data_IF_759519966316
#
_entry.id   IF_759519966316
#
_cell.length_a   1.000
_cell.length_b   1.000
_cell.length_c   1.000
_cell.angle_alpha   90.00
_cell.angle_beta   90.00
_cell.angle_gamma   90.00
#
_symmetry.space_group_name_H-M   'P 1'
#
loop_
_entity.id
_entity.type
_entity.pdbx_description
1 polymer ?
#
# COMPACT_ATOMS: atom_id res chain seq x y z
N UNK A 1 5.78 -64.07 -12.51
CA UNK A 1 6.15 -63.35 -11.69
C UNK A 1 6.99 -61.63 -12.16
N UNK A 2 6.05 -61.02 -12.50
CA UNK A 2 7.11 -59.64 -12.66
C UNK A 2 6.54 -58.48 -12.82
N UNK A 3 7.26 -57.59 -11.23
CA UNK A 3 7.16 -56.87 -10.64
C UNK A 3 7.73 -55.67 -11.67
N UNK A 4 6.36 -54.95 -11.86
CA UNK A 4 6.70 -53.66 -12.27
C UNK A 4 6.77 -52.40 -11.44
N UNK A 5 8.40 -51.80 -11.13
CA UNK A 5 8.71 -50.58 -10.57
C UNK A 5 8.44 -49.67 -11.11
N UNK A 6 7.61 -48.99 -10.63
CA UNK A 6 7.29 -47.52 -11.17
C UNK A 6 8.06 -46.52 -10.56
N UNK A 7 8.97 -45.90 -10.93
CA UNK A 7 9.86 -44.94 -10.71
C UNK A 7 9.55 -43.81 -10.68
N UNK A 8 8.61 -42.74 -9.80
CA UNK A 8 8.44 -41.63 -9.98
C UNK A 8 9.51 -40.66 -9.90
N UNK A 9 9.96 -39.64 -11.34
CA UNK A 9 10.99 -38.92 -10.51
C UNK A 9 10.27 -37.66 -10.10
N UNK A 10 10.70 -37.36 -9.32
CA UNK A 10 9.84 -35.82 -8.95
C UNK A 10 10.86 -34.58 -9.04
N UNK A 11 10.55 -34.22 -10.71
CA UNK A 11 11.44 -32.83 -10.98
C UNK A 11 10.86 -31.70 -9.67
N UNK A 12 11.81 -30.66 -8.82
CA UNK A 12 11.50 -30.12 -8.67
C UNK A 12 12.27 -28.71 -9.37
N UNK A 13 11.59 -28.05 -10.01
CA UNK A 13 12.23 -26.67 -10.86
C UNK A 13 11.90 -25.84 -9.63
N UNK A 14 13.50 -25.24 -9.26
CA UNK A 14 13.61 -24.17 -8.43
C UNK A 14 13.85 -23.03 -9.29
N UNK A 15 12.44 -21.89 -9.52
CA UNK A 15 12.32 -20.76 -10.47
C UNK A 15 13.56 -19.68 -8.69
N UNK A 16 14.33 -19.27 -9.39
CA UNK A 16 14.54 -18.02 -8.67
C UNK A 16 13.57 -17.34 -9.05
N UNK A 17 13.36 -16.54 -7.89
CA UNK A 17 12.72 -15.14 -7.43
C UNK A 17 13.46 -13.88 -8.18
N UNK A 18 12.87 -13.25 -9.33
CA UNK A 18 13.06 -11.87 -9.51
C UNK A 18 12.92 -11.07 -8.62
N UNK A 19 13.53 -10.08 -7.98
CA UNK A 19 13.35 -9.46 -7.75
C UNK A 19 13.24 -7.73 -8.72
N UNK A 20 11.55 -7.56 -8.32
CA UNK A 20 11.30 -6.47 -9.17
C UNK A 20 12.28 -5.44 -8.69
N UNK A 21 12.57 -4.26 -9.19
CA UNK A 21 13.31 -3.11 -9.19
C UNK A 21 11.99 -2.23 -8.69
N UNK A 22 12.06 -1.28 -7.70
CA UNK A 22 11.12 -0.24 -7.25
C UNK A 22 10.70 0.50 -8.48
N UNK A 23 8.90 0.87 -8.86
CA UNK A 23 8.31 1.12 -9.86
C UNK A 23 8.41 2.66 -9.65
N UNK A 24 8.57 3.76 -10.05
CA UNK A 24 8.65 5.13 -9.77
C UNK A 24 7.11 5.41 -10.39
N UNK A 25 5.86 5.77 -9.51
CA UNK A 25 4.76 5.81 -9.87
C UNK A 25 3.96 7.19 -10.44
N UNK A 26 4.96 7.98 -9.55
CA UNK A 26 4.79 9.51 -9.48
C UNK A 26 6.15 10.44 -9.19
N UNK A 27 6.30 11.33 -9.56
CA UNK A 27 7.51 12.16 -8.67
C UNK A 27 6.87 14.06 -9.92
N UNK A 28 6.78 14.56 -8.52
CA UNK A 28 6.83 15.73 -8.98
C UNK A 28 8.35 16.56 -9.31
N UNK A 29 8.62 17.35 -10.49
CA UNK A 29 9.43 17.50 -10.79
C UNK A 29 10.07 19.42 -9.89
N UNK A 30 11.22 19.66 -9.35
CA UNK A 30 11.08 20.51 -8.68
C UNK A 30 10.87 22.03 -10.17
N UNK A 31 9.92 22.93 -9.63
CA UNK A 31 9.80 24.18 -10.81
C UNK A 31 8.79 23.93 -11.47
N UNK A 32 8.31 23.04 -11.45
CA UNK A 32 7.66 22.33 -12.52
C UNK A 32 5.80 22.46 -12.37
N UNK A 33 5.29 23.96 -12.36
CA UNK A 33 3.77 23.58 -11.99
C UNK A 33 3.17 23.10 -12.53
N UNK A 34 3.63 22.16 -13.84
CA UNK A 34 2.79 21.32 -14.66
C UNK A 34 2.38 19.76 -13.91
N UNK A 35 3.42 19.51 -12.99
CA UNK A 35 3.33 18.32 -12.33
C UNK A 35 3.17 18.46 -11.02
N UNK A 36 2.81 19.48 -10.57
CA UNK A 36 2.32 20.16 -9.40
C UNK A 36 0.81 18.88 -8.67
N UNK A 37 0.85 18.40 -7.59
CA UNK A 37 0.07 17.99 -6.99
C UNK A 37 -1.09 18.78 -6.70
N UNK A 38 -2.35 18.00 -5.91
CA UNK A 38 -3.70 19.29 -5.90
C UNK A 38 -3.64 19.21 -4.50
N UNK A 39 -3.41 21.06 -4.51
CA UNK A 39 -4.24 21.79 -3.09
C UNK A 39 -5.31 21.40 -2.97
N UNK A 40 -6.49 20.96 -3.44
CA UNK A 40 -7.73 20.98 -3.61
C UNK A 40 -8.72 19.40 -2.94
N UNK A 41 -8.98 19.29 -1.73
CA UNK A 41 -9.22 18.54 -1.13
C UNK A 41 -10.54 17.47 -1.81
N UNK A 42 -11.40 18.68 -2.68
CA UNK A 42 -12.48 17.95 -3.76
C UNK A 42 -12.02 17.35 -5.03
N UNK A 43 -10.54 17.39 -5.30
CA UNK A 43 -10.02 16.99 -6.65
C UNK A 43 -8.39 16.43 -6.14
N UNK A 44 -8.26 15.78 -5.37
CA UNK A 44 -7.01 15.51 -5.44
C UNK A 44 -6.37 14.54 -6.66
N UNK A 45 -5.18 14.16 -6.66
CA UNK A 45 -4.31 14.66 -8.28
C UNK A 45 -4.23 12.73 -8.01
N UNK A 46 -4.51 12.35 -9.44
CA UNK A 46 -4.73 10.54 -9.24
C UNK A 46 -3.50 10.30 -9.90
N UNK A 47 -2.56 9.36 -9.43
CA UNK A 47 -1.31 8.72 -8.92
C UNK A 47 -1.26 7.42 -10.09
N UNK A 48 -2.82 6.44 -9.84
CA UNK A 48 -3.19 5.43 -10.59
C UNK A 48 -2.95 4.47 -9.51
N UNK A 49 -2.39 3.24 -10.30
CA UNK A 49 -2.80 2.07 -9.58
C UNK A 49 -1.00 1.77 -8.89
N UNK A 50 -1.36 1.05 -7.78
CA UNK A 50 0.15 0.86 -7.18
C UNK A 50 0.09 -0.20 -7.73
N UNK A 51 1.94 -0.45 -8.41
CA UNK A 51 2.69 -1.59 -9.01
C UNK A 51 2.39 -2.97 -7.68
N UNK A 52 2.46 -4.30 -8.49
CA UNK A 52 3.11 -5.10 -7.47
C UNK A 52 4.31 -4.94 -6.63
N UNK A 53 4.18 -5.15 -5.91
CA UNK A 53 5.77 -4.75 -4.56
C UNK A 53 6.16 -3.58 -4.40
N UNK A 54 6.74 -2.91 -4.87
CA UNK A 54 7.14 -2.12 -4.52
C UNK A 54 7.18 -0.67 -5.62
N UNK A 55 6.39 0.67 -5.05
CA UNK A 55 6.47 1.74 -5.58
C UNK A 55 6.45 3.19 -4.65
N UNK A 56 6.78 3.87 -5.90
CA UNK A 56 7.26 5.15 -5.10
C UNK A 56 6.53 6.61 -5.67
N UNK A 57 6.16 7.61 -4.85
CA UNK A 57 5.59 8.58 -5.03
C UNK A 57 6.56 9.79 -4.22
N UNK A 58 6.94 10.78 -4.85
CA UNK A 58 8.17 11.59 -4.61
C UNK A 58 7.26 13.06 -4.84
N UNK A 59 7.10 14.03 -3.72
CA UNK A 59 7.02 15.61 -4.03
C UNK A 59 7.84 16.48 -3.13
N UNK A 60 7.95 17.57 -3.67
CA UNK A 60 8.39 18.99 -3.01
C UNK A 60 7.14 20.05 -2.35
N UNK A 61 7.20 20.37 -1.71
CA UNK A 61 6.14 21.33 -0.84
C UNK A 61 7.43 22.66 -1.32
N UNK A 62 6.53 23.24 -2.28
CA UNK A 62 7.54 24.57 -2.83
C UNK A 62 6.13 25.89 -2.63
N UNK A 63 7.04 26.88 -1.75
CA UNK A 63 6.30 28.43 -1.52
C UNK A 63 5.28 28.06 -0.38
N UNK A 64 6.34 27.86 0.59
CA UNK A 64 5.54 27.43 2.25
C UNK A 64 4.95 28.57 2.87
N UNK A 65 5.28 30.04 2.12
CA UNK A 65 4.68 31.04 3.04
C UNK A 65 3.32 30.99 3.32
N UNK A 66 3.00 30.06 2.10
CA UNK A 66 0.88 29.90 2.33
C UNK A 66 1.21 28.19 2.58
N UNK A 67 0.30 28.20 3.79
CA UNK A 67 -0.08 26.98 3.71
C UNK A 67 -0.29 25.73 2.86
N UNK A 68 1.16 24.98 2.32
CA UNK A 68 0.77 24.40 0.87
C UNK A 68 0.42 23.28 1.30
N UNK A 69 -0.55 22.13 0.51
CA UNK A 69 -1.30 20.95 0.99
C UNK A 69 -0.81 20.33 -0.69
N UNK A 70 -0.62 18.79 -0.33
CA UNK A 70 -0.50 18.11 -1.38
C UNK A 70 -1.42 16.93 -0.74
N UNK A 71 -2.30 16.70 -2.08
CA UNK A 71 -3.48 15.59 -1.87
C UNK A 71 -3.72 14.76 -3.12
N UNK A 72 -3.33 13.92 -3.23
CA UNK A 72 -3.08 12.72 -3.59
C UNK A 72 -3.57 11.17 -3.86
N UNK A 73 -4.37 10.61 -4.58
CA UNK A 73 -4.62 9.07 -4.64
C UNK A 73 -4.21 8.04 -5.19
N UNK A 74 -4.22 6.98 -4.53
CA UNK A 74 -3.46 5.95 -5.92
C UNK A 74 -4.73 4.69 -5.37
N UNK A 75 -4.64 3.69 -6.16
CA UNK A 75 -5.42 2.40 -5.93
C UNK A 75 -4.56 0.95 -5.96
N UNK A 76 -5.09 0.65 -4.56
CA UNK A 76 -4.47 -1.06 -4.57
C UNK A 76 -5.43 -1.59 -5.21
N UNK A 77 -4.95 -2.46 -6.06
CA UNK A 77 -5.69 -3.41 -6.63
C UNK A 77 -6.37 -4.78 -6.51
N UNK A 78 -7.44 -5.25 -6.69
CA UNK A 78 -8.50 -6.24 -6.67
C UNK A 78 -7.42 -7.10 -5.62
N UNK A 79 -6.52 -7.69 -6.13
CA UNK A 79 -5.90 -9.02 -5.96
C UNK A 79 -4.20 -8.59 -4.96
N UNK A 80 -4.59 -7.41 -4.59
CA UNK A 80 -3.02 -7.21 -3.87
C UNK A 80 -3.83 -6.32 -2.55
N UNK A 81 -2.60 -6.23 -1.27
CA UNK A 81 -3.17 -5.50 -0.28
C UNK A 81 -1.91 -4.76 0.00
N UNK A 82 -1.79 -3.64 0.64
CA UNK A 82 -1.13 -2.82 1.36
C UNK A 82 -0.15 -2.94 2.41
N UNK A 83 1.38 -3.32 2.50
CA UNK A 83 1.55 -3.80 3.94
C UNK A 83 2.38 -2.45 4.32
N UNK A 84 2.94 -1.98 3.40
CA UNK A 84 3.10 -0.73 4.00
C UNK A 84 3.77 0.27 2.97
N UNK A 85 3.82 1.90 4.27
CA UNK A 85 4.15 2.91 3.66
C UNK A 85 5.09 3.45 4.40
N UNK A 86 5.92 3.25 3.65
CA UNK A 86 7.62 4.42 4.42
C UNK A 86 7.18 5.37 3.58
N UNK A 87 7.87 6.41 5.19
CA UNK A 87 7.68 8.08 4.89
C UNK A 87 9.43 8.20 4.51
N UNK A 88 9.35 8.93 3.92
CA UNK A 88 10.48 9.97 3.78
C UNK A 88 10.20 11.51 3.93
N UNK A 89 10.33 12.31 4.71
CA UNK A 89 9.99 13.61 5.22
C UNK A 89 11.40 14.88 5.42
N UNK A 90 11.35 15.96 4.94
CA UNK A 90 11.70 16.68 5.19
C UNK A 90 11.49 18.23 6.21
N UNK A 91 11.99 18.78 7.21
CA UNK A 91 11.67 19.61 7.94
C UNK A 91 11.05 19.08 9.42
N UNK A 92 9.77 19.99 10.12
CA UNK A 92 9.42 19.49 11.47
C UNK A 92 7.66 20.00 11.43
N UNK A 93 6.58 19.51 11.77
CA UNK A 93 5.96 19.96 11.91
C UNK A 93 4.65 20.00 10.94
N UNK A 94 4.63 19.20 9.84
CA UNK A 94 4.02 18.96 8.95
C UNK A 94 2.70 18.14 9.49
N UNK A 95 1.24 17.97 8.97
CA UNK A 95 0.03 17.75 8.85
C UNK A 95 0.05 16.56 7.87
N UNK A 96 -0.12 15.15 8.12
CA UNK A 96 -0.15 14.08 7.24
C UNK A 96 -1.70 13.16 7.59
N UNK A 97 -2.38 12.85 6.51
CA UNK A 97 -3.46 11.98 6.69
C UNK A 97 -3.73 11.11 5.76
N UNK A 98 -4.25 9.96 6.00
CA UNK A 98 -4.68 8.92 5.05
C UNK A 98 -6.35 8.78 5.29
N UNK A 99 -6.95 8.94 4.24
CA UNK A 99 -8.33 8.35 4.02
C UNK A 99 -8.65 7.33 2.69
N UNK A 100 -9.24 6.60 3.86
CA UNK A 100 -10.11 5.52 2.03
C UNK A 100 -11.11 6.11 1.41
N UNK A 101 -11.08 5.77 0.20
CA UNK A 101 -11.68 6.68 -1.03
C UNK A 101 -10.72 7.54 -1.95
N UNK A 102 -11.75 8.64 -2.94
CA UNK A 102 -11.15 9.41 -3.90
C UNK A 102 -10.78 10.88 -3.51
N UNK A 103 -11.65 11.25 -2.29
CA UNK A 103 -11.33 12.59 -1.48
C UNK A 103 -10.87 12.49 -0.05
N UNK A 104 -11.02 13.50 0.91
CA UNK A 104 -10.68 13.48 1.89
C UNK A 104 -11.55 14.92 2.62
N UNK A 105 -12.12 14.88 4.17
CA UNK A 105 -12.58 15.89 4.09
C UNK A 105 -11.52 16.62 5.24
N UNK A 106 -11.35 17.79 5.25
CA UNK A 106 -10.16 18.36 6.42
C UNK A 106 -11.10 18.93 7.56
N UNK A 107 -12.44 18.86 7.53
CA UNK A 107 -13.39 18.80 8.88
C UNK A 107 -14.13 18.20 9.54
N UNK A 108 -14.01 16.66 9.26
CA UNK A 108 -14.36 15.42 9.51
C UNK A 108 -13.46 13.97 9.58
N UNK A 109 -12.78 14.06 10.57
CA UNK A 109 -11.90 13.16 10.89
C UNK A 109 -12.02 11.90 11.32
N UNK A 110 -13.29 11.65 11.24
CA UNK A 110 -14.03 10.56 11.17
C UNK A 110 -13.91 9.48 10.10
N UNK A 111 -14.09 10.37 8.54
CA UNK A 111 -13.45 9.48 7.46
C UNK A 111 -11.59 9.16 7.20
N UNK A 112 -10.92 9.33 7.94
CA UNK A 112 -9.47 9.19 8.13
C UNK A 112 -9.17 7.91 8.82
N UNK A 113 -8.38 7.31 7.85
CA UNK A 113 -7.70 5.99 8.38
C UNK A 113 -6.17 6.19 9.75
N UNK A 114 -5.82 7.18 9.35
CA UNK A 114 -4.63 8.39 10.21
C UNK A 114 -4.92 9.78 9.98
N UNK A 115 -4.40 10.49 10.85
CA UNK A 115 -4.18 11.74 10.63
C UNK A 115 -3.05 11.85 12.43
N UNK A 116 -1.69 12.38 12.12
CA UNK A 116 -0.97 12.95 12.99
C UNK A 116 -0.12 13.91 11.93
N UNK A 117 0.95 14.74 13.00
CA UNK A 117 1.85 15.60 12.87
C UNK A 117 3.34 14.66 12.37
N UNK A 118 3.63 14.98 11.44
CA UNK A 118 4.86 14.39 10.81
C UNK A 118 6.19 15.51 11.17
N UNK A 119 7.48 14.83 11.08
CA UNK A 119 8.68 15.54 11.40
C UNK A 119 9.79 14.62 10.84
N UNK A 120 10.83 15.02 10.12
CA UNK A 120 11.91 14.19 10.33
C UNK A 120 12.31 13.81 10.92
N UNK A 121 11.88 13.24 11.96
CA UNK A 121 12.10 12.16 13.31
C UNK A 121 11.82 11.24 12.78
N UNK A 122 10.47 11.22 12.05
CA UNK A 122 9.53 10.14 11.99
C UNK A 122 9.69 9.37 10.39
N UNK A 123 10.86 9.98 10.16
CA UNK A 123 11.70 9.23 8.74
C UNK A 123 11.84 7.59 8.90
N UNK A 124 11.50 6.95 8.01
CA UNK A 124 11.73 5.79 7.47
C UNK A 124 10.44 4.62 8.50
N UNK A 125 9.34 5.90 9.28
CA UNK A 125 7.85 5.35 9.56
C UNK A 125 7.21 4.41 9.30
N UNK A 126 6.45 3.21 9.15
CA UNK A 126 6.14 2.52 8.20
C UNK A 126 4.19 2.87 8.81
N UNK A 127 3.86 4.00 8.14
CA UNK A 127 2.65 4.65 8.32
C UNK A 127 1.05 3.69 9.24
N UNK A 128 1.31 2.42 8.49
CA UNK A 128 0.52 1.59 8.58
C UNK A 128 0.40 0.86 10.56
N UNK A 129 1.93 0.77 10.85
CA UNK A 129 1.71 0.06 11.95
C UNK A 129 2.52 0.77 12.88
N UNK A 130 3.58 2.00 12.64
CA UNK A 130 4.13 2.70 13.97
C UNK A 130 3.43 3.47 14.33
N UNK A 131 3.47 3.69 15.57
CA UNK A 131 2.45 4.33 16.19
C UNK A 131 3.20 5.44 16.82
N UNK A 132 3.05 6.74 16.35
CA UNK A 132 4.18 8.29 16.15
C UNK A 132 3.47 8.62 18.02
N UNK A 133 4.80 9.06 17.80
CA UNK A 133 4.99 9.70 19.57
C UNK A 133 4.15 10.51 19.79
N UNK A 134 3.49 10.22 21.04
CA UNK A 134 2.17 11.49 21.31
C UNK A 134 2.54 13.00 20.82
N UNK A 135 2.43 13.34 20.17
CA UNK A 135 2.46 14.86 19.64
C UNK A 135 0.86 15.63 19.94
N UNK A 136 0.99 16.74 20.28
CA UNK A 136 -0.45 16.96 20.82
C UNK A 136 -1.09 17.46 19.06
N UNK A 137 -2.29 16.44 19.22
CA UNK A 137 -3.57 17.03 18.35
C UNK A 137 -3.82 16.14 17.12
N UNK A 138 -3.59 15.03 16.57
CA UNK A 138 -4.05 13.99 16.13
C UNK A 138 -4.60 13.07 16.43
N UNK A 139 -5.40 12.13 15.06
CA UNK A 139 -6.28 10.56 15.83
C UNK A 139 -4.23 9.79 15.27
N UNK A 140 -3.96 9.38 16.53
CA UNK A 140 -2.50 8.92 16.48
C UNK A 140 -2.31 6.80 16.47
N UNK A 141 -3.56 6.54 16.64
CA UNK A 141 -3.78 5.14 16.74
C UNK A 141 -3.19 4.72 15.01
N UNK A 142 -2.15 3.85 15.65
CA UNK A 142 -1.97 3.06 14.16
C UNK A 142 -3.05 2.29 13.43
N UNK A 143 -3.02 1.94 12.31
CA UNK A 143 -4.19 1.07 11.77
C UNK A 143 -3.96 -0.18 11.94
N UNK A 144 -2.52 -0.53 12.24
CA UNK A 144 -1.81 -1.88 12.95
C UNK A 144 -2.23 -2.67 12.20
N UNK A 145 -2.42 -2.84 10.68
CA UNK A 145 -2.85 -3.67 9.64
C UNK A 145 -2.64 -3.39 8.23
N UNK A 146 -2.03 -4.21 7.15
CA UNK A 146 -2.00 -3.83 5.85
C UNK A 146 -3.77 -3.56 5.14
N UNK A 147 -3.13 -2.67 4.18
CA UNK A 147 -4.85 -2.17 4.00
C UNK A 147 -5.45 -3.25 2.52
N UNK A 148 -6.70 -3.56 2.63
CA UNK A 148 -7.13 -4.15 1.58
C UNK A 148 -7.09 -3.50 0.34
N UNK A 149 -7.90 -3.91 -0.67
CA UNK A 149 -8.07 -3.39 -2.20
C UNK A 149 -8.75 -2.41 -2.21
N UNK A 150 -8.69 -1.31 -2.74
CA UNK A 150 -9.92 0.01 -2.53
C UNK A 150 -8.59 1.17 -3.49
N UNK A 151 -9.78 2.63 -3.37
CA UNK A 151 -8.65 3.69 -3.40
C UNK A 151 -8.81 4.10 -2.19
N UNK A 152 -7.70 5.29 -2.00
CA UNK A 152 -6.76 5.95 -0.94
C UNK A 152 -6.65 7.48 -1.17
N UNK A 153 -6.22 8.10 -0.38
CA UNK A 153 -6.49 9.60 -0.52
C UNK A 153 -5.19 9.58 0.38
N UNK A 154 -3.74 10.33 0.41
CA UNK A 154 -3.04 10.92 1.05
C UNK A 154 -3.30 12.45 1.00
N UNK A 155 -3.17 13.02 2.39
CA UNK A 155 -2.92 14.39 2.20
C UNK A 155 -2.07 15.13 3.03
N UNK A 156 -1.12 15.58 2.38
CA UNK A 156 -0.05 16.19 2.95
C UNK A 156 0.06 17.61 3.45
N UNK A 157 0.54 18.18 4.28
CA UNK A 157 0.40 19.80 4.55
C UNK A 157 1.41 20.53 5.38
N UNK A 158 1.83 21.48 4.80
CA UNK A 158 2.93 22.65 5.72
C UNK A 158 1.97 23.03 6.11
N UNK A 159 2.69 23.43 7.67
CA UNK A 159 2.71 24.30 8.98
C UNK A 159 2.90 25.08 9.52
N UNK A 160 4.71 25.07 9.10
CA UNK A 160 5.81 26.34 9.58
C UNK A 160 6.27 26.62 8.64
N UNK A 161 6.04 26.97 6.87
CA UNK A 161 5.98 27.53 6.40
C UNK A 161 7.49 27.53 5.72
N UNK A 162 8.07 26.50 5.49
CA UNK A 162 8.93 25.92 5.40
C UNK A 162 9.34 25.14 3.99
N UNK A 163 9.52 25.09 2.98
CA UNK A 163 9.90 24.03 1.83
C UNK A 163 10.62 22.77 1.89
N UNK A 164 10.20 21.88 1.87
CA UNK A 164 10.27 20.54 1.98
C UNK A 164 10.22 19.43 0.90
N UNK A 165 11.21 18.48 0.94
CA UNK A 165 11.01 17.28 -0.16
C UNK A 165 10.58 16.15 0.93
N UNK A 166 9.70 15.52 0.05
CA UNK A 166 9.06 13.96 1.13
C UNK A 166 8.83 12.99 -0.25
N UNK A 167 9.03 11.85 0.16
CA UNK A 167 8.73 10.48 -0.79
C UNK A 167 8.04 9.57 0.26
N UNK A 168 7.14 9.04 -0.88
CA UNK A 168 6.10 7.30 -0.42
C UNK A 168 6.33 6.67 -0.68
N UNK A 169 7.12 5.71 0.18
CA UNK A 169 7.35 4.33 -0.52
C UNK A 169 6.64 3.08 0.13
N UNK A 170 5.33 2.86 -1.42
CA UNK A 170 4.85 1.97 -0.58
C UNK A 170 5.07 0.78 -0.90
N UNK A 171 4.74 -0.58 -0.71
CA UNK A 171 4.95 -1.79 -0.59
C UNK A 171 3.36 -2.59 -0.22
N UNK A 172 3.13 -3.63 -1.74
CA UNK A 172 2.23 -4.39 -2.60
C UNK A 172 2.51 -5.83 -1.95
N UNK A 173 1.77 -6.37 -1.82
CA UNK A 173 1.84 -8.26 -2.04
C UNK A 173 0.38 -8.34 -2.43
N UNK A 174 0.82 -9.46 -3.51
CA UNK A 174 -0.65 -10.32 -4.07
C UNK A 174 -1.42 -10.86 -2.91
N UNK A 175 -2.66 -10.70 -2.46
CA UNK A 175 -3.73 -11.59 -1.75
C UNK A 175 -3.35 -12.89 -2.53
N UNK A 176 -2.51 -13.43 -2.00
CA UNK A 176 -2.82 -15.35 -2.56
C UNK A 176 -4.01 -15.59 -2.36
N UNK A 177 -5.07 -15.50 -3.02
CA UNK A 177 -6.09 -16.12 -2.75
C UNK A 177 -6.12 -17.42 -2.08
N UNK A 178 -6.32 -17.83 -1.05
CA UNK A 178 -5.85 -19.30 -0.11
C UNK A 178 -6.83 -20.14 -1.39
N UNK A 179 -6.01 -21.05 -1.81
CA UNK A 179 -6.58 -22.11 -3.09
C UNK A 179 -7.45 -22.84 -2.25
N UNK A 180 -9.51 -22.89 -2.33
CA UNK A 180 -9.99 -23.66 -1.72
C UNK A 180 -9.87 -24.52 -1.94
N UNK A 181 -9.82 -25.37 -0.21
CA UNK A 181 -9.65 -26.66 -0.63
C UNK A 181 -9.83 -27.54 -1.31
N UNK A 182 -9.09 -27.90 -2.70
CA UNK A 182 -9.53 -28.16 -4.10
C UNK A 182 -10.70 -28.71 -3.48
N UNK A 183 -11.92 -28.50 -4.64
CA UNK A 183 -13.40 -29.10 -4.41
C UNK A 183 -12.69 -30.62 -5.39
N UNK A 184 -11.49 -30.69 -5.88
CA UNK A 184 -10.93 -31.57 -6.70
C UNK A 184 -10.42 -32.54 -5.57
N UNK A 185 -10.33 -32.46 -4.87
CA UNK A 185 -9.82 -33.40 -3.44
C UNK A 185 -10.95 -33.84 -2.77
N UNK A 186 -11.69 -33.31 -2.84
CA UNK A 186 -13.29 -33.87 -2.07
C UNK A 186 -14.00 -34.25 -2.93
N UNK A 187 -13.66 -34.17 -4.40
CA UNK A 187 -14.94 -35.11 -5.58
C UNK A 187 -13.69 -35.99 -5.82
N UNK A 188 -12.34 -36.18 -5.67
CA UNK A 188 -11.77 -37.01 -5.79
C UNK A 188 -11.37 -38.30 -5.02
N UNK A 189 -12.04 -37.97 -3.83
CA UNK A 189 -11.87 -39.04 -2.34
C UNK A 189 -13.57 -38.96 -2.72
N UNK A 190 -14.42 -38.66 -2.87
CA UNK A 190 -16.13 -38.90 -3.54
C UNK A 190 -15.77 -39.78 -4.47
N UNK A 191 -15.07 -39.74 -5.50
CA UNK A 191 -14.73 -40.58 -6.69
C UNK A 191 -14.09 -42.03 -5.95
N UNK A 192 -12.96 -41.96 -5.61
CA UNK A 192 -12.82 -43.37 -4.43
C UNK A 192 -13.44 -43.94 -4.27
N UNK A 193 -14.45 -43.60 -2.78
CA UNK A 193 -15.32 -44.07 -2.20
C UNK A 193 -16.45 -44.73 -3.10
N UNK A 194 -17.17 -44.35 -4.03
CA UNK A 194 -17.66 -44.73 -4.92
C UNK A 194 -16.84 -46.05 -6.05
N UNK A 195 -16.27 -45.92 -6.14
CA UNK A 195 -15.26 -47.27 -6.81
C UNK A 195 -15.28 -48.34 -6.10
N UNK A 196 -14.50 -47.78 -5.31
CA UNK A 196 -14.34 -49.24 -3.77
C UNK A 196 -15.81 -49.90 -3.54
N UNK A 197 -16.73 -49.14 -2.84
CA UNK A 197 -18.56 -49.50 -3.14
C UNK A 197 -18.97 -50.64 -4.17
N UNK A 198 -18.21 -50.18 -5.25
CA UNK A 198 -18.61 -51.11 -6.71
C UNK A 198 -17.84 -52.45 -6.85
N UNK A 199 -16.85 -52.59 -6.11
CA UNK A 199 -16.39 -53.77 -5.66
C UNK A 199 -16.56 -55.01 -5.01
N UNK A 200 -17.67 -54.53 -4.03
CA UNK A 200 -18.20 -55.42 -3.12
C UNK A 200 -19.85 -55.61 -3.73
#
# INVERSE_FOLDING_TARGET
>A
MSRLVLLAALVCVFTSPNVALADLVYAENPGDLGTDLSDTHSAPTSVGTLPLGEGTVAGIIENADRNDVDIFTFKVDTNQQLDSIQLFVGGERHFLALAAGTQISSGDISTMLMARLISDTDQNDNLLYDVPPPLAGGITTPIGHSLAAGDYTIWLQELNFENFDYEFTFQTSAVTAIPEPSSVFVLGLLGMTLTLRRRR
#
